data_IF_288432214743
#
_entry.id   IF_288432214743
#
_cell.length_a   1.000
_cell.length_b   1.000
_cell.length_c   1.000
_cell.angle_alpha   90.00
_cell.angle_beta   90.00
_cell.angle_gamma   90.00
#
_symmetry.space_group_name_H-M   'P 1'
#
loop_
_entity.id
_entity.type
_entity.pdbx_description
1 polymer ?
#
# COMPACT_ATOMS: atom_id res chain seq x y z
N UNK A 1 -9.67 5.45 18.49
CA UNK A 1 -9.83 5.34 19.79
C UNK A 1 -11.33 5.22 19.40
N UNK A 2 -11.78 3.83 19.51
CA UNK A 2 -13.56 3.52 19.20
C UNK A 2 -14.44 4.24 20.03
N UNK A 3 -14.22 4.99 21.14
CA UNK A 3 -15.42 5.85 21.76
C UNK A 3 -15.66 6.94 21.27
N UNK A 4 -14.70 7.62 20.25
CA UNK A 4 -14.49 8.72 19.60
C UNK A 4 -15.08 8.67 17.95
N UNK A 5 -15.02 7.53 17.94
CA UNK A 5 -15.70 7.17 16.44
C UNK A 5 -17.11 7.12 16.89
N UNK A 6 -17.68 8.79 16.21
CA UNK A 6 -19.61 9.01 16.17
C UNK A 6 -19.91 8.09 15.17
N UNK A 7 -19.81 7.78 14.12
CA UNK A 7 -19.99 6.86 12.87
C UNK A 7 -20.77 5.63 13.12
N UNK A 8 -19.93 5.31 14.36
CA UNK A 8 -20.36 3.31 14.90
C UNK A 8 -21.50 3.98 15.73
N UNK A 9 -21.93 5.28 16.22
CA UNK A 9 -23.24 5.84 16.91
C UNK A 9 -24.18 5.48 16.72
N UNK A 10 -25.82 5.36 17.04
CA UNK A 10 -27.00 5.55 16.13
C UNK A 10 -27.01 7.06 15.88
N UNK A 11 -27.91 7.50 14.75
CA UNK A 11 -27.89 9.04 14.35
C UNK A 11 -27.77 9.91 15.79
N UNK A 12 -29.02 9.43 16.50
CA UNK A 12 -29.59 9.88 17.93
C UNK A 12 -28.60 9.94 18.85
N UNK A 13 -27.79 9.07 19.33
CA UNK A 13 -26.70 9.23 20.06
C UNK A 13 -25.70 10.33 19.27
N UNK A 14 -25.24 10.04 18.41
CA UNK A 14 -24.28 10.97 17.50
C UNK A 14 -24.79 12.31 17.44
N UNK A 15 -26.20 13.11 17.65
CA UNK A 15 -26.57 14.04 17.67
C UNK A 15 -26.72 14.50 18.42
N UNK A 16 -26.95 13.99 20.11
CA UNK A 16 -26.64 14.52 21.43
C UNK A 16 -25.35 14.66 21.78
N UNK A 17 -24.31 13.64 21.26
CA UNK A 17 -22.96 13.84 21.93
C UNK A 17 -22.47 14.97 21.06
N UNK A 18 -22.36 15.36 19.52
CA UNK A 18 -22.42 17.07 19.08
C UNK A 18 -22.85 17.77 19.26
N UNK A 19 -24.09 17.97 19.71
CA UNK A 19 -24.76 19.13 20.19
C UNK A 19 -24.10 19.54 21.64
N UNK A 20 -24.54 18.46 22.53
CA UNK A 20 -23.26 18.29 24.17
C UNK A 20 -22.19 19.08 24.19
N UNK A 21 -20.81 18.42 22.93
CA UNK A 21 -19.78 18.38 23.34
C UNK A 21 -18.69 18.80 22.36
N UNK A 22 -19.39 18.73 20.97
CA UNK A 22 -18.97 19.11 19.58
C UNK A 22 -18.24 17.70 19.08
N UNK A 23 -17.09 17.99 18.09
CA UNK A 23 -16.46 16.65 17.75
C UNK A 23 -15.08 16.81 18.37
N UNK A 24 -14.92 16.26 19.54
CA UNK A 24 -13.50 16.14 20.15
C UNK A 24 -12.27 16.11 19.06
N UNK A 25 -12.48 15.51 17.81
CA UNK A 25 -12.03 15.20 17.14
C UNK A 25 -11.07 15.79 16.29
N UNK A 26 -11.87 17.06 16.12
CA UNK A 26 -11.93 18.50 15.35
C UNK A 26 -10.48 19.03 16.39
N UNK A 27 -10.75 18.99 17.47
CA UNK A 27 -10.15 19.89 18.51
C UNK A 27 -8.76 19.19 18.55
N UNK A 28 -9.01 17.97 19.24
CA UNK A 28 -7.20 17.25 19.18
C UNK A 28 -6.62 17.46 18.06
N UNK A 29 -7.46 17.37 16.76
CA UNK A 29 -6.72 17.34 15.24
C UNK A 29 -6.05 18.71 15.13
N UNK A 30 -6.66 19.85 15.42
CA UNK A 30 -6.27 21.04 15.56
C UNK A 30 -5.25 21.44 16.09
N UNK A 31 -4.80 20.90 17.43
CA UNK A 31 -3.85 20.56 18.28
C UNK A 31 -2.52 20.18 18.20
N UNK A 32 -2.82 18.78 17.68
CA UNK A 32 -1.72 18.34 16.24
C UNK A 32 -1.14 18.83 15.52
N UNK A 33 -1.94 19.55 14.38
CA UNK A 33 -1.42 20.81 13.54
C UNK A 33 -0.99 21.44 14.07
N UNK A 34 -1.16 22.27 15.01
CA UNK A 34 -0.33 23.34 15.55
C UNK A 34 0.98 23.25 16.12
N UNK A 35 0.99 21.91 16.61
CA UNK A 35 2.39 21.53 17.16
C UNK A 35 3.07 21.35 15.90
N UNK A 36 2.87 20.49 14.74
CA UNK A 36 3.38 19.90 14.16
C UNK A 36 4.42 21.78 12.93
N UNK A 37 3.40 22.62 12.79
CA UNK A 37 3.28 24.05 12.16
C UNK A 37 4.71 24.57 13.17
N UNK A 38 4.71 24.37 14.95
CA UNK A 38 5.66 25.01 15.77
C UNK A 38 7.19 24.03 15.62
N UNK A 39 7.05 23.17 15.05
CA UNK A 39 8.38 21.86 14.76
C UNK A 39 9.62 22.44 14.39
N UNK A 40 9.16 23.25 13.25
CA UNK A 40 10.46 24.35 12.50
C UNK A 40 11.17 23.08 12.11
N UNK A 41 12.77 23.42 11.28
CA UNK A 41 13.09 22.32 10.85
C UNK A 41 13.17 20.97 11.48
N UNK A 42 12.84 20.91 12.47
CA UNK A 42 13.01 19.78 13.33
C UNK A 42 11.86 18.32 12.39
N UNK A 43 10.95 19.24 12.22
CA UNK A 43 10.18 18.29 11.22
C UNK A 43 10.64 17.17 10.45
N UNK A 44 11.79 17.24 9.80
CA UNK A 44 12.24 16.39 9.23
C UNK A 44 12.99 15.08 9.91
N UNK A 45 13.47 14.95 11.07
CA UNK A 45 13.14 14.04 11.85
C UNK A 45 11.75 13.37 12.35
N UNK A 46 11.04 14.01 12.12
CA UNK A 46 9.57 13.46 12.71
C UNK A 46 8.85 12.56 10.92
N UNK A 47 8.90 13.49 10.06
CA UNK A 47 8.26 12.81 9.01
C UNK A 47 8.38 11.51 8.92
N UNK A 48 9.52 10.56 8.72
CA UNK A 48 8.98 8.75 8.58
C UNK A 48 8.03 8.07 9.18
N UNK A 49 8.11 8.82 10.59
CA UNK A 49 7.05 8.79 11.57
C UNK A 49 6.07 9.31 11.70
N UNK A 50 5.78 10.50 11.43
CA UNK A 50 4.60 10.94 11.38
C UNK A 50 3.32 10.87 10.34
N UNK A 51 4.09 10.73 8.97
CA UNK A 51 3.33 10.54 8.01
C UNK A 51 2.29 9.08 7.96
N UNK A 52 2.06 8.04 9.11
CA UNK A 52 1.05 7.22 9.23
C UNK A 52 0.35 7.82 10.17
N UNK A 53 0.64 8.46 11.30
CA UNK A 53 -0.39 8.92 12.05
C UNK A 53 -1.34 9.94 11.91
N UNK A 54 -0.81 10.48 10.71
CA UNK A 54 -0.72 12.10 9.86
C UNK A 54 -2.53 11.18 8.86
N UNK A 55 -2.22 10.45 8.29
CA UNK A 55 -2.90 9.58 7.18
C UNK A 55 -3.86 8.97 8.25
N UNK A 56 -3.66 8.55 9.53
CA UNK A 56 -5.07 7.96 10.14
C UNK A 56 -5.99 9.06 10.26
N UNK A 57 -5.35 10.39 10.71
CA UNK A 57 -6.54 11.04 11.27
C UNK A 57 -6.94 11.63 9.88
N UNK A 58 -6.45 11.53 8.72
CA UNK A 58 -6.95 11.84 7.35
C UNK A 58 -8.01 11.58 6.66
N UNK A 59 -7.75 9.63 7.12
CA UNK A 59 -9.09 9.25 7.07
C UNK A 59 -10.24 8.68 7.68
N UNK A 60 -9.93 9.55 9.29
CA UNK A 60 -11.34 9.89 9.59
C UNK A 60 -12.26 10.38 9.03
N UNK A 61 -13.73 10.22 8.80
CA UNK A 61 -14.82 10.48 7.81
C UNK A 61 -15.60 11.89 8.51
N UNK A 62 -14.80 13.32 8.69
CA UNK A 62 -15.07 14.19 9.14
C UNK A 62 -14.07 15.31 8.14
N UNK A 63 -14.80 16.00 7.62
CA UNK A 63 -14.58 16.85 6.32
C UNK A 63 -13.33 17.87 6.71
N UNK A 64 -13.42 18.75 8.01
CA UNK A 64 -12.95 19.86 8.54
C UNK A 64 -11.46 19.25 8.78
N UNK A 65 -11.36 18.28 9.13
CA UNK A 65 -10.67 17.42 10.19
C UNK A 65 -9.44 16.67 8.82
N UNK A 66 -9.90 16.90 7.69
CA UNK A 66 -9.59 16.45 6.53
C UNK A 66 -8.91 17.12 5.86
N UNK A 67 -9.49 18.22 5.95
CA UNK A 67 -9.34 19.63 5.07
C UNK A 67 -8.05 20.10 5.29
N UNK A 68 -7.73 20.28 6.80
CA UNK A 68 -6.95 21.08 7.20
C UNK A 68 -5.70 19.85 7.61
N UNK A 69 -5.84 18.55 7.37
CA UNK A 69 -4.60 18.00 8.11
C UNK A 69 -3.74 17.34 6.28
N UNK A 70 -4.71 17.60 5.42
CA UNK A 70 -4.11 17.02 4.39
C UNK A 70 -3.49 18.05 3.84
N UNK A 71 -3.01 19.66 4.50
CA UNK A 71 -2.08 20.03 3.99
C UNK A 71 -0.84 19.88 4.93
N UNK A 72 -0.72 19.23 5.42
CA UNK A 72 0.23 18.81 6.25
C UNK A 72 1.48 17.32 5.11
N UNK A 73 0.89 16.92 4.46
CA UNK A 73 1.45 16.37 3.39
C UNK A 73 2.40 17.15 2.01
N UNK A 74 1.76 17.69 1.88
CA UNK A 74 2.48 19.15 1.21
C UNK A 74 3.86 19.62 2.33
N UNK A 75 3.40 20.51 3.28
CA UNK A 75 4.26 20.91 4.14
C UNK A 75 5.71 20.03 4.32
N UNK A 76 5.30 18.30 4.48
CA UNK A 76 6.14 17.29 4.47
C UNK A 76 7.04 16.86 3.51
N UNK A 77 6.51 17.03 2.01
CA UNK A 77 7.22 17.16 0.81
C UNK A 77 7.94 18.57 0.67
N UNK A 78 7.49 19.31 0.91
CA UNK A 78 8.51 20.55 0.45
C UNK A 78 9.43 20.92 1.70
N UNK A 79 9.78 20.46 2.87
CA UNK A 79 10.33 20.28 4.11
C UNK A 79 11.42 19.32 3.46
N UNK A 80 11.01 18.24 2.78
CA UNK A 80 12.57 17.42 2.31
C UNK A 80 13.08 17.25 1.06
N UNK A 81 12.46 18.16 0.53
CA UNK A 81 12.74 18.78 -0.78
C UNK A 81 13.55 19.33 -0.59
N UNK A 82 13.64 20.57 0.17
CA UNK A 82 14.08 21.70 0.22
C UNK A 82 15.50 20.88 0.94
N UNK A 83 15.30 19.99 2.29
CA UNK A 83 16.56 19.36 2.57
C UNK A 83 17.36 18.40 2.02
N UNK A 84 17.05 17.62 0.71
CA UNK A 84 17.34 16.56 -0.26
C UNK A 84 17.19 16.82 -1.07
N UNK A 85 16.56 17.93 -1.84
CA UNK A 85 16.29 17.83 -3.42
C UNK A 85 15.22 16.89 -3.68
N UNK A 86 14.47 15.81 -3.45
CA UNK A 86 13.64 15.00 -3.52
C UNK A 86 12.67 15.18 -2.27
N UNK A 87 11.45 14.24 -2.45
CA UNK A 87 10.49 13.85 -1.00
C UNK A 87 10.29 12.32 -1.17
N UNK A 88 11.69 11.32 -1.60
CA UNK A 88 11.18 9.70 -1.47
C UNK A 88 10.74 9.55 -0.59
N UNK A 89 11.50 9.67 0.54
CA UNK A 89 10.85 9.09 1.56
C UNK A 89 9.53 9.70 2.39
N UNK A 90 9.14 10.84 2.30
CA UNK A 90 7.74 11.21 2.22
C UNK A 90 6.68 10.12 1.18
N UNK A 91 7.16 10.03 -0.18
CA UNK A 91 6.67 9.07 -1.16
C UNK A 91 6.47 7.51 -0.65
N UNK A 92 7.70 7.12 -0.36
CA UNK A 92 7.45 5.11 0.49
C UNK A 92 6.45 5.49 1.55
N UNK A 93 7.01 6.08 2.19
CA UNK A 93 6.06 5.75 4.01
C UNK A 93 4.22 6.25 3.40
N UNK A 94 3.99 7.06 2.82
CA UNK A 94 2.84 7.47 2.10
C UNK A 94 2.03 6.31 1.54
N UNK A 95 2.99 5.66 0.23
CA UNK A 95 2.22 4.35 -0.05
C UNK A 95 2.85 3.35 1.13
N UNK A 96 2.93 3.29 1.98
CA UNK A 96 3.17 1.79 2.23
C UNK A 96 2.04 2.12 3.52
N UNK A 97 1.89 3.08 4.25
CA UNK A 97 0.63 3.34 5.16
C UNK A 97 -1.08 3.39 4.34
N UNK A 98 -0.81 3.62 2.89
CA UNK A 98 -2.28 3.63 2.68
C UNK A 98 -2.62 2.27 2.75
N UNK A 99 -1.70 1.79 2.17
CA UNK A 99 -1.85 0.27 1.69
C UNK A 99 -2.68 -0.84 2.84
N UNK A 100 -1.82 -0.52 3.68
CA UNK A 100 -2.08 -1.15 5.50
C UNK A 100 -3.71 -0.48 5.50
N UNK A 101 -3.51 0.63 5.85
CA UNK A 101 -4.94 1.73 6.11
C UNK A 101 -6.31 1.31 5.26
N UNK A 102 -6.27 0.95 3.83
CA UNK A 102 -7.48 0.70 3.22
C UNK A 102 -7.55 -0.56 3.16
N UNK A 103 -6.83 -1.53 3.70
CA UNK A 103 -6.84 -2.71 3.71
C UNK A 103 -7.61 -3.09 5.22
N UNK A 104 -7.55 -1.89 6.22
CA UNK A 104 -7.99 -2.15 7.71
C UNK A 104 -9.36 -1.17 7.59
N UNK A 105 -9.99 -1.00 6.03
CA UNK A 105 -11.61 -0.92 5.72
C UNK A 105 -11.45 0.86 5.95
N UNK A 106 -10.51 1.65 6.32
CA UNK A 106 -10.42 3.25 6.64
C UNK A 106 -10.24 3.64 5.11
N UNK A 107 -10.70 4.91 4.87
CA UNK A 107 -10.86 5.66 3.57
C UNK A 107 -12.18 5.54 2.91
N UNK A 108 -12.20 6.01 2.29
CA UNK A 108 -13.27 6.40 1.24
C UNK A 108 -13.41 7.54 -0.43
N UNK A 109 -14.28 7.40 -0.77
CA UNK A 109 -13.75 7.90 -2.37
C UNK A 109 -13.96 9.68 -2.05
N UNK A 110 -14.42 9.81 -0.99
CA UNK A 110 -14.38 11.64 -0.68
C UNK A 110 -13.14 11.56 -0.19
N UNK A 111 -12.40 11.05 0.71
CA UNK A 111 -11.10 11.33 0.95
C UNK A 111 -10.22 11.24 0.16
N UNK A 112 -10.30 10.34 -1.06
CA UNK A 112 -9.66 10.25 -2.49
C UNK A 112 -9.69 11.65 -3.37
N UNK A 113 -10.84 12.03 -3.35
CA UNK A 113 -10.79 12.95 -4.32
C UNK A 113 -10.77 14.60 -3.47
N UNK A 114 -10.75 14.77 -2.12
CA UNK A 114 -10.25 15.52 -1.37
C UNK A 114 -8.73 15.90 -1.25
N UNK A 115 -7.87 14.68 -1.62
CA UNK A 115 -6.42 14.21 -1.21
C UNK A 115 -5.99 14.91 -2.64
N UNK A 116 -6.59 14.67 -3.59
CA UNK A 116 -6.18 14.99 -5.14
C UNK A 116 -6.84 16.39 -5.22
N UNK A 117 -7.41 17.10 -4.98
CA UNK A 117 -7.95 18.56 -5.32
C UNK A 117 -7.01 19.42 -4.13
N UNK A 118 -6.99 19.37 -2.79
CA UNK A 118 -6.77 19.70 -1.88
C UNK A 118 -5.01 20.02 -2.46
N UNK A 119 -3.96 18.94 -2.29
CA UNK A 119 -2.60 19.39 -2.58
C UNK A 119 -2.54 19.43 -3.97
N UNK A 120 -3.50 19.16 -5.42
CA UNK A 120 -3.31 19.86 -6.43
C UNK A 120 -3.67 21.36 -6.09
N UNK A 121 -4.20 21.73 -5.92
CA UNK A 121 -4.53 23.68 -5.54
C UNK A 121 -3.55 23.95 -5.33
N UNK A 122 -2.81 23.55 -4.07
CA UNK A 122 -2.04 23.73 -3.13
C UNK A 122 -0.30 23.68 -4.05
N UNK A 123 -0.39 22.45 -4.65
CA UNK A 123 1.16 22.73 -5.46
C UNK A 123 0.91 23.91 -6.80
N UNK A 124 -0.33 24.18 -7.24
CA UNK A 124 -0.64 25.25 -8.36
C UNK A 124 -0.17 26.60 -7.67
N UNK A 125 -1.38 27.15 -6.48
CA UNK A 125 -1.24 28.15 -6.23
C UNK A 125 0.06 28.60 -5.12
N UNK A 126 1.08 27.48 -4.43
CA UNK A 126 2.33 28.10 -4.07
C UNK A 126 3.59 27.98 -5.19
N UNK A 127 3.52 27.96 -6.41
CA UNK A 127 4.42 27.47 -7.74
C UNK A 127 5.47 26.57 -7.21
N UNK A 128 5.91 25.94 -6.52
CA UNK A 128 7.55 25.22 -6.29
C UNK A 128 8.06 24.82 -7.67
N UNK A 129 9.23 24.85 -7.45
CA UNK A 129 10.45 24.37 -8.51
C UNK A 129 9.70 22.90 -8.97
N UNK A 130 9.27 22.22 -7.79
CA UNK A 130 9.23 20.67 -7.62
C UNK A 130 8.28 20.50 -8.02
N UNK A 131 7.17 21.76 -8.66
CA UNK A 131 5.24 21.28 -9.00
C UNK A 131 5.46 20.10 -9.83
N UNK A 132 5.83 19.72 -10.67
CA UNK A 132 5.90 18.69 -11.98
C UNK A 132 5.84 17.59 -11.28
N UNK A 133 7.08 17.01 -10.29
CA UNK A 133 7.39 15.85 -9.57
C UNK A 133 6.34 16.07 -8.92
N UNK A 134 5.76 17.03 -8.05
CA UNK A 134 4.50 17.00 -6.74
C UNK A 134 3.35 16.51 -7.80
N UNK A 135 2.68 16.89 -8.57
CA UNK A 135 1.64 16.99 -9.60
C UNK A 135 1.80 15.09 -9.77
N UNK A 136 2.70 14.85 -10.33
CA UNK A 136 2.86 13.58 -10.88
C UNK A 136 2.87 12.48 -9.41
N UNK A 137 2.90 13.08 -8.69
CA UNK A 137 3.12 12.00 -7.43
C UNK A 137 1.94 11.97 -6.91
N UNK A 138 1.15 13.14 -6.83
CA UNK A 138 -0.21 13.16 -6.18
C UNK A 138 -1.40 12.38 -7.01
N UNK A 139 -1.05 12.33 -8.43
CA UNK A 139 -1.40 11.88 -9.48
C UNK A 139 -1.52 10.29 -9.58
N UNK A 140 -0.27 10.12 -9.07
CA UNK A 140 -0.02 8.53 -8.89
C UNK A 140 -0.43 7.83 -7.80
N UNK A 141 -0.77 9.09 -6.76
CA UNK A 141 -1.37 8.07 -5.64
C UNK A 141 -2.84 8.43 -5.45
N UNK A 142 -3.52 9.01 -6.20
CA UNK A 142 -4.75 8.92 -6.24
C UNK A 142 -5.61 8.16 -7.27
N UNK A 143 -4.76 7.75 -7.97
CA UNK A 143 -4.74 6.30 -9.16
C UNK A 143 -4.53 5.14 -7.87
N UNK A 144 -3.38 4.95 -7.05
CA UNK A 144 -3.42 4.20 -6.21
C UNK A 144 -4.24 3.93 -5.30
N UNK A 145 -5.21 4.92 -4.33
CA UNK A 145 -6.15 5.03 -3.91
C UNK A 145 -7.23 4.64 -4.45
N UNK A 146 -7.34 4.81 -5.79
CA UNK A 146 -8.51 4.05 -6.53
C UNK A 146 -8.78 2.72 -6.59
N UNK A 147 -7.06 2.27 -6.92
CA UNK A 147 -7.15 1.04 -6.91
C UNK A 147 -7.30 0.26 -5.91
N UNK A 148 -6.79 0.73 -4.64
CA UNK A 148 -6.67 0.50 -3.02
C UNK A 148 -8.21 0.42 -2.54
N UNK A 149 -9.15 1.30 -3.35
CA UNK A 149 -10.34 1.42 -2.70
C UNK A 149 -11.06 0.31 -3.92
N UNK A 150 -11.34 0.24 -4.87
CA UNK A 150 -11.68 -0.98 -5.92
C UNK A 150 -11.22 -2.60 -5.43
N UNK A 151 -10.24 -2.27 -5.22
CA UNK A 151 -9.41 -3.88 -4.56
C UNK A 151 -10.69 -3.82 -3.14
N UNK A 152 -10.63 -3.44 -2.21
CA UNK A 152 -11.28 -3.27 -0.74
C UNK A 152 -13.04 -3.60 -1.23
N UNK A 153 -13.32 -2.54 -1.92
CA UNK A 153 -15.14 -3.00 -2.69
C UNK A 153 -15.33 -4.61 -2.60
N UNK A 154 -14.41 -4.97 -3.78
CA UNK A 154 -14.64 -6.42 -4.27
C UNK A 154 -14.18 -7.59 -3.20
N UNK A 155 -12.84 -7.78 -2.72
CA UNK A 155 -12.84 -8.41 -1.69
C UNK A 155 -13.64 -8.51 -0.49
N UNK A 156 -14.54 -7.12 -0.12
CA UNK A 156 -15.30 -7.16 0.66
C UNK A 156 -16.97 -7.41 0.56
N UNK A 157 -17.37 -7.25 -0.49
CA UNK A 157 -18.87 -7.81 -1.57
C UNK A 157 -18.32 -9.01 -1.54
N UNK A 158 -19.74 -9.32 -1.81
CA UNK A 158 -20.31 -11.16 -1.99
C UNK A 158 -19.59 -11.45 -3.37
N UNK A 159 -18.73 -10.33 -3.96
CA UNK A 159 -18.13 -10.71 -6.03
C UNK A 159 -17.59 -12.16 -5.88
N UNK A 160 -17.88 -12.35 -7.16
CA UNK A 160 -17.60 -14.00 -7.86
C UNK A 160 -15.56 -13.97 -7.22
N UNK A 161 -15.56 -15.31 -7.36
CA UNK A 161 -14.06 -15.13 -7.10
C UNK A 161 -13.24 -15.04 -8.61
N UNK A 162 -13.64 -14.76 -9.48
CA UNK A 162 -13.06 -14.51 -10.79
C UNK A 162 -12.97 -13.18 -10.56
N UNK A 163 -13.41 -11.69 -10.10
CA UNK A 163 -13.30 -10.94 -9.82
C UNK A 163 -12.37 -10.39 -8.84
N UNK A 164 -12.04 -11.24 -7.49
CA UNK A 164 -11.22 -10.96 -6.61
C UNK A 164 -9.90 -10.94 -7.18
N UNK A 165 -9.71 -12.58 -8.75
CA UNK A 165 -8.64 -12.72 -8.92
C UNK A 165 -7.70 -11.82 -9.77
N UNK A 166 -8.78 -10.85 -10.60
CA UNK A 166 -8.20 -9.96 -11.43
C UNK A 166 -8.64 -8.63 -11.19
N UNK A 167 -8.91 -8.40 -10.05
CA UNK A 167 -8.60 -6.93 -9.21
C UNK A 167 -7.33 -7.37 -8.54
N UNK A 168 -7.08 -8.68 -7.51
CA UNK A 168 -5.72 -8.64 -6.78
C UNK A 168 -4.48 -8.85 -8.01
N UNK A 169 -4.57 -9.36 -9.23
CA UNK A 169 -3.63 -9.44 -10.50
C UNK A 169 -3.58 -7.50 -10.83
N UNK A 170 -4.57 -6.80 -10.93
CA UNK A 170 -4.06 -5.69 -11.54
C UNK A 170 -3.51 -4.62 -10.06
N UNK A 171 -3.89 -4.93 -9.08
CA UNK A 171 -3.48 -4.76 -8.24
C UNK A 171 -1.74 -4.62 -8.11
N UNK A 172 -1.42 -5.63 -8.09
CA UNK A 172 -0.10 -6.35 -8.45
C UNK A 172 0.96 -5.83 -9.75
N UNK A 173 0.08 -6.00 -10.56
CA UNK A 173 0.85 -5.23 -12.05
C UNK A 173 1.23 -3.55 -11.55
N UNK A 174 -0.17 -2.88 -11.21
CA UNK A 174 0.17 -1.23 -10.69
C UNK A 174 1.39 -1.36 -9.47
N UNK A 175 1.56 -1.82 -8.44
CA UNK A 175 2.72 -2.04 -7.37
C UNK A 175 4.25 -2.32 -8.40
N UNK A 176 4.03 -3.03 -9.53
CA UNK A 176 5.43 -3.54 -10.02
C UNK A 176 5.53 -2.29 -11.20
N UNK A 177 5.07 -1.87 -12.13
CA UNK A 177 4.87 -0.91 -13.03
C UNK A 177 5.02 0.40 -12.90
N UNK A 178 4.52 0.79 -12.16
CA UNK A 178 4.11 2.34 -11.44
C UNK A 178 5.26 2.65 -10.16
N UNK A 179 5.30 1.75 -9.47
CA UNK A 179 6.16 2.33 -7.87
C UNK A 179 7.43 1.57 -8.19
N UNK A 180 7.42 0.52 -8.91
CA UNK A 180 8.81 -0.84 -8.85
C UNK A 180 8.50 -1.00 -7.10
N UNK A 181 7.70 -1.41 -6.74
CA UNK A 181 7.72 -2.11 -5.02
C UNK A 181 7.86 -3.10 -4.76
N UNK A 182 8.95 -3.66 -4.38
CA UNK A 182 9.64 -5.38 -4.65
C UNK A 182 8.52 -5.79 -3.34
N UNK A 183 8.55 -5.62 -2.31
CA UNK A 183 8.01 -5.48 -0.97
C UNK A 183 6.57 -5.80 -0.94
N UNK A 184 5.61 -4.57 -1.65
CA UNK A 184 3.98 -4.66 -1.96
C UNK A 184 3.75 -5.65 -2.62
N UNK A 185 4.86 -5.51 -4.23
CA UNK A 185 4.37 -6.54 -5.18
C UNK A 185 4.51 -8.18 -4.86
N UNK A 186 5.26 -8.20 -3.55
CA UNK A 186 5.98 -9.33 -3.51
C UNK A 186 4.65 -10.15 -2.20
N UNK A 187 3.92 -8.84 -1.29
CA UNK A 187 2.78 -9.52 -0.65
C UNK A 187 1.46 -9.66 -1.26
N UNK A 188 1.38 -9.01 -2.55
CA UNK A 188 0.33 -9.32 -3.37
C UNK A 188 0.39 -10.48 -3.95
N UNK A 189 1.66 -11.07 -4.57
CA UNK A 189 1.77 -12.10 -4.91
C UNK A 189 1.14 -13.22 -4.24
N UNK A 190 1.58 -13.81 -3.13
CA UNK A 190 1.12 -14.14 -2.06
C UNK A 190 -0.32 -14.26 -2.08
N UNK A 191 -0.65 -13.42 -1.71
CA UNK A 191 -2.73 -13.20 -1.86
C UNK A 191 -2.91 -13.47 -2.72
N UNK A 192 -2.33 -13.38 -3.77
CA UNK A 192 -3.21 -13.66 -5.37
C UNK A 192 -2.73 -15.38 -5.25
N UNK A 193 -1.90 -15.86 -5.23
CA UNK A 193 -1.32 -17.67 -4.85
C UNK A 193 -2.15 -17.78 -4.27
N UNK A 194 -2.84 -17.23 -2.64
CA UNK A 194 -3.94 -17.92 -1.96
C UNK A 194 -5.46 -17.85 -2.32
N UNK A 195 -5.62 -17.13 -3.28
CA UNK A 195 -6.61 -17.48 -3.76
C UNK A 195 -6.61 -18.15 -5.33
N UNK A 196 -5.86 -18.55 -5.75
CA UNK A 196 -6.33 -19.70 -6.86
C UNK A 196 -5.99 -20.93 -6.29
N UNK A 197 -4.56 -20.93 -4.83
CA UNK A 197 -5.01 -22.17 -3.63
C UNK A 197 -6.36 -22.48 -3.76
N UNK A 198 -7.55 -21.54 -3.17
CA UNK A 198 -8.70 -22.00 -2.56
C UNK A 198 -9.61 -22.05 -3.27
N UNK A 199 -8.90 -21.89 -4.61
CA UNK A 199 -10.09 -22.06 -6.19
C UNK A 199 -9.55 -23.03 -6.95
N UNK A 200 -8.69 -24.13 -6.09
CA UNK A 200 -8.16 -25.19 -6.77
C UNK A 200 -7.02 -24.76 -8.13
N UNK A 201 -6.90 -23.59 -8.28
CA UNK A 201 -6.15 -23.58 -9.68
C UNK A 201 -5.00 -23.91 -9.48
N UNK A 202 -4.36 -24.89 -9.49
CA UNK A 202 -3.18 -25.14 -8.94
C UNK A 202 -1.69 -24.67 -10.14
N UNK A 203 -2.50 -24.61 -11.52
CA UNK A 203 -1.21 -24.05 -12.76
C UNK A 203 -0.99 -22.80 -12.44
N UNK A 204 -2.18 -21.85 -12.24
CA UNK A 204 -2.38 -20.33 -11.56
C UNK A 204 -1.51 -19.75 -10.64
N UNK A 205 -1.88 -20.87 -9.65
CA UNK A 205 -1.13 -20.74 -8.39
C UNK A 205 0.55 -20.78 -8.38
N UNK A 206 1.26 -21.95 -9.29
CA UNK A 206 2.70 -22.42 -9.57
C UNK A 206 2.86 -20.85 -10.56
N UNK A 207 2.35 -20.24 -11.49
CA UNK A 207 2.58 -19.38 -11.99
C UNK A 207 2.88 -18.17 -11.85
N UNK A 208 1.68 -17.91 -10.33
CA UNK A 208 2.03 -16.82 -9.89
C UNK A 208 3.36 -16.63 -8.99
N UNK A 209 3.71 -18.21 -8.20
CA UNK A 209 4.71 -17.87 -7.71
C UNK A 209 5.82 -17.81 -8.29
N UNK A 210 5.72 -18.35 -9.37
CA UNK A 210 7.22 -18.07 -10.41
C UNK A 210 7.77 -16.70 -10.41
N UNK A 211 6.27 -15.62 -10.22
CA UNK A 211 6.62 -14.11 -10.91
C UNK A 211 7.79 -13.69 -9.63
N UNK A 212 7.53 -14.28 -8.61
CA UNK A 212 8.77 -14.27 -7.32
C UNK A 212 9.56 -15.18 -7.15
N UNK A 213 9.58 -16.16 -7.89
CA UNK A 213 11.09 -17.07 -8.07
C UNK A 213 12.11 -16.32 -9.31
N UNK A 214 11.35 -15.95 -10.02
CA UNK A 214 11.96 -15.31 -11.31
C UNK A 214 12.88 -13.64 -10.74
N UNK A 215 12.25 -13.06 -9.75
CA UNK A 215 13.36 -11.95 -9.15
C UNK A 215 14.16 -12.72 -8.19
N UNK A 216 14.56 -13.65 -8.16
CA UNK A 216 15.29 -14.28 -7.08
C UNK A 216 16.66 -14.57 -8.18
N UNK A 217 18.20 -14.63 -7.55
CA UNK A 217 19.18 -15.06 -8.36
C UNK A 217 19.51 -16.70 -7.70
N UNK A 218 20.31 -17.05 -8.68
CA UNK A 218 21.02 -18.26 -7.75
C UNK A 218 22.31 -17.77 -6.97
N UNK A 219 22.14 -16.68 -5.87
CA UNK A 219 23.32 -16.27 -5.61
C UNK A 219 23.29 -16.33 -3.50
N UNK A 220 24.23 -16.29 -3.30
CA UNK A 220 24.13 -16.30 -1.40
C UNK A 220 23.90 -15.19 -0.72
N UNK A 221 23.15 -14.05 -1.48
CA UNK A 221 22.75 -12.73 -1.30
C UNK A 221 21.37 -13.52 -0.03
N UNK A 222 21.36 -12.41 1.19
CA UNK A 222 20.37 -12.57 1.86
C UNK A 222 18.96 -12.26 1.16
N UNK A 223 18.06 -13.21 1.45
CA UNK A 223 16.40 -12.79 0.85
C UNK A 223 15.91 -11.59 1.94
N UNK A 224 15.33 -10.39 1.29
CA UNK A 224 14.23 -9.93 1.99
C UNK A 224 12.69 -9.82 2.09
N UNK A 225 12.23 -10.77 2.02
CA UNK A 225 11.21 -11.50 2.08
C UNK A 225 11.29 -11.97 4.27
N UNK A 226 10.44 -11.70 4.63
CA UNK A 226 9.72 -12.03 6.35
C UNK A 226 9.81 -13.27 6.25
N UNK A 227 8.93 -13.98 4.93
CA UNK A 227 8.86 -15.42 5.10
C UNK A 227 9.37 -16.28 5.35
N UNK A 228 10.70 -15.75 5.18
CA UNK A 228 12.63 -16.61 4.95
C UNK A 228 13.34 -16.05 5.50
N UNK A 229 12.89 -15.30 6.81
CA UNK A 229 14.67 -15.09 7.86
C UNK A 229 15.77 -16.07 7.45
N UNK A 230 16.55 -15.48 7.32
CA UNK A 230 18.13 -15.60 7.23
C UNK A 230 18.42 -16.77 6.25
N UNK A 231 17.46 -17.20 5.01
CA UNK A 231 17.84 -17.61 3.79
C UNK A 231 18.53 -16.84 2.97
N UNK A 232 18.89 -17.66 1.82
CA UNK A 232 19.91 -17.08 1.04
C UNK A 232 18.52 -17.28 -0.44
N UNK A 233 18.51 -16.07 -1.46
CA UNK A 233 17.73 -16.24 -2.33
C UNK A 233 17.92 -17.53 -3.05
N UNK A 234 19.13 -18.31 -3.55
CA UNK A 234 19.04 -19.83 -4.23
C UNK A 234 18.93 -20.23 -2.97
N UNK A 235 18.76 -20.30 -1.90
CA UNK A 235 17.64 -21.61 -0.73
C UNK A 235 15.76 -21.24 -1.80
N UNK A 236 16.18 -19.87 -0.97
CA UNK A 236 14.33 -19.73 -1.54
C UNK A 236 14.18 -20.11 -2.74
N UNK A 237 14.67 -19.90 -3.77
CA UNK A 237 14.28 -19.65 -5.25
C UNK A 237 14.26 -21.47 -5.55
N UNK A 238 15.12 -22.26 -4.54
CA UNK A 238 15.07 -23.57 -4.57
C UNK A 238 13.87 -24.64 -3.97
N UNK A 239 13.19 -23.57 -3.29
CA UNK A 239 12.10 -24.03 -1.99
C UNK A 239 10.69 -23.64 -2.92
N UNK A 240 11.01 -22.14 -3.65
CA UNK A 240 9.61 -21.91 -4.60
C UNK A 240 9.71 -22.94 -5.43
N UNK A 241 10.74 -23.17 -6.40
CA UNK A 241 11.17 -24.41 -7.55
C UNK A 241 10.23 -25.59 -6.97
N UNK A 242 10.68 -26.29 -5.87
CA UNK A 242 10.27 -27.47 -5.89
C UNK A 242 8.57 -27.07 -5.28
N UNK A 243 7.58 -26.20 -4.73
CA UNK A 243 6.56 -25.86 -4.48
C UNK A 243 5.63 -25.76 -5.69
N UNK A 244 6.06 -24.88 -7.11
CA UNK A 244 5.87 -24.51 -8.14
C UNK A 244 5.35 -26.19 -8.70
N UNK A 245 6.76 -27.34 -9.01
CA UNK A 245 6.73 -28.09 -9.23
C UNK A 245 5.21 -28.92 -9.40
N UNK A 246 5.18 -29.00 -7.70
CA UNK A 246 4.26 -29.88 -7.45
C UNK A 246 2.63 -29.06 -7.17
N UNK A 247 2.68 -27.85 -7.43
CA UNK A 247 1.45 -27.68 -8.07
C UNK A 247 1.34 -27.85 -9.76
N UNK A 248 2.56 -27.86 -10.90
CA UNK A 248 2.45 -27.61 -11.74
C UNK A 248 1.71 -29.43 -11.82
N UNK A 249 2.22 -30.02 -11.01
CA UNK A 249 1.96 -31.59 -11.17
C UNK A 249 0.60 -32.01 -10.82
N UNK A 250 0.18 -31.48 -9.85
CA UNK A 250 -1.39 -31.02 -9.58
C UNK A 250 -2.09 -30.49 -10.47
N UNK A 251 -1.82 -29.26 -10.94
CA UNK A 251 -2.58 -29.04 -12.39
C UNK A 251 -2.78 -29.80 -13.45
N UNK A 252 -1.94 -31.16 -13.90
CA UNK A 252 -1.09 -31.77 -15.17
C UNK A 252 -0.75 -30.49 -15.99
N UNK A 253 -0.31 -29.74 -15.77
CA UNK A 253 1.12 -28.84 -16.79
C UNK A 253 2.07 -28.68 -16.85
N UNK A 254 2.94 -30.27 -16.73
CA UNK A 254 3.86 -30.81 -16.93
C UNK A 254 5.06 -30.62 -17.85
N UNK A 255 4.47 -29.61 -18.96
CA UNK A 255 5.18 -28.98 -19.83
C UNK A 255 5.76 -27.36 -19.32
N UNK A 256 5.39 -26.95 -17.95
CA UNK A 256 6.04 -25.58 -17.62
C UNK A 256 6.97 -25.99 -16.86
N UNK A 257 6.45 -27.10 -16.07
CA UNK A 257 7.70 -28.12 -14.87
C UNK A 257 8.76 -28.01 -15.16
N UNK A 258 8.98 -29.15 -16.42
CA UNK A 258 10.16 -30.11 -17.22
C UNK A 258 10.88 -29.14 -17.10
N UNK A 259 11.05 -28.10 -17.53
CA UNK A 259 11.90 -26.38 -17.59
C UNK A 259 12.53 -26.33 -16.33
N UNK A 260 11.74 -26.21 -15.17
CA UNK A 260 12.30 -25.61 -13.47
C UNK A 260 13.11 -27.40 -13.42
N UNK A 261 12.80 -28.61 -13.57
CA UNK A 261 13.53 -29.62 -12.96
C UNK A 261 14.90 -29.62 -13.66
N UNK A 262 15.01 -29.05 -15.19
CA UNK A 262 16.08 -29.06 -15.87
C UNK A 262 17.17 -28.01 -14.77
N UNK A 263 17.05 -26.97 -14.88
CA UNK A 263 17.55 -26.15 -14.10
C UNK A 263 17.73 -26.30 -12.65
N UNK A 264 17.38 -26.94 -11.60
CA UNK A 264 17.56 -27.62 -10.64
C UNK A 264 18.32 -28.67 -10.99
N UNK A 265 18.46 -29.76 -11.77
CA UNK A 265 19.33 -30.49 -12.43
C UNK A 265 20.83 -29.92 -12.47
N UNK A 266 20.90 -29.23 -13.37
CA UNK A 266 22.20 -28.84 -13.52
C UNK A 266 22.72 -27.99 -12.16
N UNK A 267 21.67 -27.55 -11.62
CA UNK A 267 22.24 -26.54 -10.05
C UNK A 267 23.16 -27.59 -9.48
N UNK A 268 22.30 -29.03 -9.01
CA UNK A 268 23.10 -30.03 -9.07
C UNK A 268 24.20 -30.93 -9.28
N UNK A 269 24.15 -30.65 -10.67
CA UNK A 269 25.66 -31.25 -10.94
C UNK A 269 26.36 -30.49 -10.86
N UNK A 270 26.46 -28.99 -10.66
CA UNK A 270 27.87 -28.11 -10.47
C UNK A 270 28.55 -28.17 -9.41
#
# INVERSE_FOLDING_TARGET
QESLQLEQFSDVKREKIIEKYGDMRVLMGFQILSMWSQLGECKLNFIPSMVGPFLEVTLVPEIELRKATLHIFFDMMECEQRARGNFKQVECELIDKLDILISENKGDDEYRRLFNTILLDRVQSEDPTWKESGAAFISSITRLLERLLDYRNVIQGDENRDKRMSCTFNLLNFYKNEFNRKEMYLRYIYKLHDLHLSAENYTEAAFTLKLYADQLAWNSNQVTDPNYPNHTECQVKEMLYRQIIDYFDKGKCWEKGTPLLKELANLYEA
#
